data_IF_439705488398
#
_entry.id   IF_439705488398
#
_cell.length_a   1.000
_cell.length_b   1.000
_cell.length_c   1.000
_cell.angle_alpha   90.00
_cell.angle_beta   90.00
_cell.angle_gamma   90.00
#
_symmetry.space_group_name_H-M   'P 1'
#
loop_
_entity.id
_entity.type
_entity.pdbx_description
1 polymer ?
#
# COMPACT_ATOMS: atom_id res chain seq x y z
N UNK A 1 34.57 -12.74 -3.03
CA UNK A 1 33.71 -13.05 -4.26
C UNK A 1 31.97 -12.27 -3.67
N UNK A 2 31.87 -12.25 -2.27
CA UNK A 2 30.16 -12.05 -1.50
C UNK A 2 30.46 -10.55 -1.84
N UNK A 3 30.62 -9.50 -1.32
CA UNK A 3 30.33 -7.73 -1.76
C UNK A 3 30.24 -7.95 -3.17
N UNK A 4 30.51 -8.62 -4.47
CA UNK A 4 30.11 -8.11 -5.97
C UNK A 4 28.27 -8.36 -6.01
N UNK A 5 28.17 -9.62 -5.45
CA UNK A 5 27.04 -10.55 -5.29
C UNK A 5 26.22 -9.61 -4.53
N UNK A 6 26.74 -8.92 -3.48
CA UNK A 6 25.31 -8.13 -2.50
C UNK A 6 25.03 -6.55 -3.16
N UNK A 7 26.70 -5.76 -4.30
CA UNK A 7 26.00 -4.86 -4.60
C UNK A 7 25.17 -5.05 -5.55
N UNK A 8 25.34 -5.94 -6.65
CA UNK A 8 24.22 -6.55 -7.63
C UNK A 8 23.06 -6.85 -6.94
N UNK A 9 22.77 -7.31 -5.30
CA UNK A 9 21.42 -7.61 -5.45
C UNK A 9 20.55 -6.24 -4.77
N UNK A 10 21.50 -5.37 -4.52
CA UNK A 10 21.23 -4.11 -4.08
C UNK A 10 21.43 -3.14 -4.95
N UNK A 11 21.57 -3.26 -6.25
CA UNK A 11 21.28 -2.50 -7.53
C UNK A 11 20.30 -2.93 -7.88
N UNK A 12 20.04 -3.69 -7.81
CA UNK A 12 18.29 -4.21 -8.51
C UNK A 12 17.86 -4.15 -7.93
N UNK A 13 17.71 -4.56 -6.72
CA UNK A 13 16.45 -3.79 -5.63
C UNK A 13 16.49 -2.53 -5.64
N UNK A 14 16.52 -1.72 -6.03
CA UNK A 14 16.95 0.15 -6.26
C UNK A 14 16.41 0.32 -7.68
N UNK A 15 16.72 -0.39 -8.91
CA UNK A 15 15.85 -0.26 -10.21
C UNK A 15 14.57 -0.57 -10.18
N UNK A 16 14.33 -1.46 -9.70
CA UNK A 16 12.88 -2.51 -9.01
C UNK A 16 11.87 -1.61 -8.39
N UNK A 17 12.54 -0.93 -7.16
CA UNK A 17 12.15 0.32 -6.65
C UNK A 17 11.68 1.42 -7.65
N UNK A 18 12.45 2.21 -8.06
CA UNK A 18 12.80 3.64 -8.88
C UNK A 18 11.35 3.09 -10.11
N UNK A 19 11.72 1.55 -10.13
CA UNK A 19 10.30 1.40 -11.52
C UNK A 19 9.20 1.14 -10.81
N UNK A 20 9.02 0.83 -9.82
CA UNK A 20 7.64 0.56 -9.37
C UNK A 20 7.13 2.33 -8.77
N UNK A 21 8.05 3.05 -8.62
CA UNK A 21 7.87 4.60 -8.44
C UNK A 21 7.51 5.14 -9.59
N UNK A 22 8.18 5.28 -10.51
CA UNK A 22 7.83 5.99 -12.00
C UNK A 22 6.44 5.23 -12.33
N UNK A 23 5.79 3.88 -12.38
CA UNK A 23 4.49 3.37 -12.78
C UNK A 23 3.71 4.02 -11.87
N UNK A 24 4.04 3.91 -10.52
CA UNK A 24 3.24 4.94 -9.67
C UNK A 24 2.82 6.50 -9.63
N UNK A 25 3.88 7.20 -9.98
CA UNK A 25 3.86 9.11 -10.18
C UNK A 25 2.69 9.18 -12.00
N UNK A 26 3.26 8.07 -12.77
CA UNK A 26 2.72 8.80 -14.05
C UNK A 26 0.78 8.42 -14.13
N UNK A 27 0.21 9.86 -14.28
CA UNK A 27 -1.08 9.82 -14.56
C UNK A 27 -1.66 8.73 -14.95
N UNK A 28 -3.16 8.13 -14.56
CA UNK A 28 -3.84 7.30 -14.66
C UNK A 28 -3.88 6.80 -16.36
N UNK A 29 -4.17 6.04 -16.54
CA UNK A 29 -4.65 4.84 -17.89
C UNK A 29 -4.84 3.87 -17.68
N UNK A 30 -5.39 3.51 -18.73
CA UNK A 30 -5.98 1.88 -18.17
C UNK A 30 -4.52 1.33 -18.48
N UNK A 31 -3.54 1.16 -19.29
CA UNK A 31 -2.07 0.62 -19.39
C UNK A 31 -1.66 0.25 -18.16
N UNK A 32 -1.91 0.92 -17.42
CA UNK A 32 -1.59 1.26 -15.58
C UNK A 32 -1.79 -0.41 -15.06
N UNK A 33 -2.72 -1.42 -15.52
CA UNK A 33 -2.54 -2.78 -15.36
C UNK A 33 -1.37 -3.23 -15.86
N UNK A 34 -1.31 -3.50 -16.50
CA UNK A 34 -0.43 -4.09 -17.80
C UNK A 34 1.20 -3.94 -17.34
N UNK A 35 1.25 -1.72 -16.92
CA UNK A 35 2.76 -2.16 -16.01
C UNK A 35 3.25 -2.40 -14.91
N UNK A 36 2.01 -2.57 -13.76
CA UNK A 36 2.05 -3.44 -12.65
C UNK A 36 1.95 -4.53 -12.94
N UNK A 37 1.54 -5.15 -13.94
CA UNK A 37 1.55 -6.65 -14.01
C UNK A 37 3.26 -7.03 -14.94
N UNK A 38 3.68 -6.36 -15.39
CA UNK A 38 4.99 -6.43 -15.90
C UNK A 38 6.16 -6.18 -14.72
N UNK A 39 5.67 -5.11 -14.16
CA UNK A 39 6.21 -5.44 -12.86
C UNK A 39 6.58 -6.49 -11.61
N UNK A 40 5.34 -6.70 -11.86
CA UNK A 40 4.89 -8.15 -10.48
C UNK A 40 5.80 -9.62 -11.17
N UNK A 41 5.79 -9.83 -12.40
CA UNK A 41 6.41 -10.41 -13.49
C UNK A 41 8.14 -10.47 -12.90
N UNK A 42 8.54 -9.04 -13.31
CA UNK A 42 9.89 -8.73 -13.15
C UNK A 42 10.47 -9.00 -11.49
N UNK A 43 9.30 -8.54 -10.46
CA UNK A 43 10.33 -8.33 -9.18
C UNK A 43 9.82 -9.99 -8.71
N UNK A 44 9.55 -10.62 -9.11
CA UNK A 44 8.90 -12.40 -8.33
C UNK A 44 10.29 -12.96 -9.06
N UNK A 45 10.43 -13.02 -10.40
CA UNK A 45 11.80 -13.18 -11.40
C UNK A 45 13.20 -12.95 -11.15
N UNK A 46 12.96 -11.82 -9.85
CA UNK A 46 14.20 -11.17 -9.05
C UNK A 46 14.66 -11.88 -8.15
N UNK A 47 16.64 -11.84 -8.02
CA UNK A 47 17.26 -12.66 -6.98
C UNK A 47 17.38 -12.13 -5.82
N UNK A 48 16.34 -11.51 -5.46
CA UNK A 48 16.54 -10.50 -4.15
C UNK A 48 14.55 -11.23 -3.43
N UNK A 49 15.21 -11.60 -2.96
CA UNK A 49 13.76 -12.19 -1.84
C UNK A 49 12.87 -11.37 -1.50
N UNK A 50 12.97 -10.34 -0.98
CA UNK A 50 12.34 -9.06 0.06
C UNK A 50 11.67 -8.05 -2.01
N UNK A 51 12.08 -8.57 -2.91
CA UNK A 51 11.08 -8.17 -4.24
C UNK A 51 10.41 -9.21 -4.45
N UNK A 52 10.48 -10.32 -3.91
CA UNK A 52 9.66 -11.19 -4.56
C UNK A 52 8.30 -11.00 -3.65
N UNK A 53 8.83 -10.92 -2.39
CA UNK A 53 7.84 -10.54 -1.33
C UNK A 53 7.00 -9.47 -1.40
N UNK A 54 7.46 -8.07 -1.69
CA UNK A 54 6.84 -7.88 -2.49
C UNK A 54 5.80 -7.69 -3.77
N UNK A 55 6.25 -8.51 -4.24
CA UNK A 55 5.27 -8.76 -5.95
C UNK A 55 4.13 -9.41 -5.01
N UNK A 56 4.61 -10.49 -3.94
CA UNK A 56 3.32 -11.00 -3.62
C UNK A 56 2.04 -10.41 -2.96
N UNK A 57 2.40 -9.43 -2.42
CA UNK A 57 2.25 -8.31 -1.70
C UNK A 57 1.16 -7.19 -2.49
N UNK A 58 1.73 -6.63 -3.33
CA UNK A 58 1.29 -6.02 -4.50
C UNK A 58 0.56 -6.58 -5.25
N UNK A 59 0.45 -7.93 -5.91
CA UNK A 59 -0.24 -9.06 -6.68
C UNK A 59 -1.68 -8.49 -6.13
N UNK A 60 -1.49 -9.09 -4.38
CA UNK A 60 -2.48 -9.69 -3.85
C UNK A 60 -3.60 -8.08 -4.10
N UNK A 61 -2.67 -6.88 -3.65
CA UNK A 61 -3.55 -5.78 -3.52
C UNK A 61 -3.87 -5.19 -4.42
N UNK A 62 -3.87 -5.17 -6.05
CA UNK A 62 -3.04 -4.82 -7.32
C UNK A 62 -4.51 -4.03 -7.35
N UNK A 63 -5.27 -4.54 -7.58
CA UNK A 63 -6.96 -3.59 -7.52
C UNK A 63 -7.31 -2.60 -6.73
N UNK A 64 -6.69 -2.65 -5.22
CA UNK A 64 -6.71 -1.62 -4.69
C UNK A 64 -5.87 -0.19 -4.97
N UNK A 65 -4.46 -0.58 -5.52
CA UNK A 65 -3.93 0.17 -6.34
C UNK A 65 -3.90 0.79 -7.35
N UNK A 66 -4.59 0.12 -8.18
CA UNK A 66 -5.32 0.59 -9.21
C UNK A 66 -6.24 1.88 -9.51
N UNK A 67 -7.24 1.57 -8.59
CA UNK A 67 -8.61 2.11 -7.75
C UNK A 67 -7.57 3.74 -6.91
N UNK A 68 -6.38 3.08 -6.13
CA UNK A 68 -6.43 4.43 -5.72
C UNK A 68 -5.37 5.83 -6.90
N UNK A 69 -5.15 4.99 -7.71
CA UNK A 69 -4.03 5.61 -9.17
C UNK A 69 -5.00 5.74 -9.81
N UNK A 70 -6.08 5.57 -10.01
CA UNK A 70 -7.33 6.12 -11.02
C UNK A 70 -7.96 7.25 -10.48
N UNK A 71 -8.18 7.15 -9.09
CA UNK A 71 -8.94 8.41 -8.48
C UNK A 71 -8.05 9.25 -7.19
N UNK A 72 -7.15 8.99 -7.78
CA UNK A 72 -5.73 9.94 -7.45
C UNK A 72 -6.31 10.24 -5.52
N UNK A 73 -6.62 9.04 -5.07
CA UNK A 73 -7.42 8.78 -3.75
C UNK A 73 -7.94 10.62 -2.93
N UNK A 74 -9.53 10.96 -3.79
CA UNK A 74 -9.84 11.65 -2.97
C UNK A 74 -10.19 10.71 -1.27
N UNK A 75 -9.01 11.32 -0.69
CA UNK A 75 -9.16 10.73 0.98
C UNK A 75 -10.53 10.62 1.81
N UNK A 76 -11.21 11.39 1.61
CA UNK A 76 -12.73 11.93 1.84
C UNK A 76 -13.50 10.82 2.01
N UNK A 77 -14.26 9.94 1.06
CA UNK A 77 -15.05 8.80 1.22
C UNK A 77 -14.60 7.38 2.13
N UNK A 78 -12.87 7.11 1.93
CA UNK A 78 -12.15 6.23 2.87
C UNK A 78 -12.65 6.91 4.56
N UNK A 79 -11.98 8.41 4.72
CA UNK A 79 -11.86 8.80 6.00
C UNK A 79 -13.05 9.32 6.49
N UNK A 80 -14.64 9.27 5.26
CA UNK A 80 -15.80 9.38 6.13
C UNK A 80 -16.70 7.80 6.51
N UNK A 81 -15.94 6.46 5.99
CA UNK A 81 -16.33 5.53 6.50
C UNK A 81 -15.46 5.51 7.95
N UNK A 82 -14.02 5.38 8.00
CA UNK A 82 -13.45 5.75 8.80
C UNK A 82 -14.27 6.30 10.53
N UNK A 83 -14.41 7.46 9.90
CA UNK A 83 -15.02 8.48 10.71
C UNK A 83 -16.27 7.60 11.36
N UNK A 84 -16.97 7.48 10.41
CA UNK A 84 -18.41 6.45 10.63
C UNK A 84 -18.25 5.41 11.71
N UNK A 85 -17.05 4.71 11.44
CA UNK A 85 -16.75 3.16 12.39
C UNK A 85 -16.05 3.82 13.74
N UNK A 86 -15.13 4.87 13.88
CA UNK A 86 -15.14 5.64 15.26
C UNK A 86 -15.90 6.59 15.74
N UNK A 87 -16.81 6.59 14.98
CA UNK A 87 -17.99 7.22 15.67
C UNK A 87 -18.98 6.55 16.29
N UNK A 88 -19.42 5.31 15.94
CA UNK A 88 -19.88 4.18 16.23
C UNK A 88 -19.15 3.25 17.32
N UNK A 89 -17.92 3.68 17.29
CA UNK A 89 -17.06 3.09 18.57
C UNK A 89 -17.01 4.16 19.75
N UNK A 90 -17.16 5.34 19.56
CA UNK A 90 -16.94 6.25 20.96
C UNK A 90 -18.77 6.11 21.74
N UNK A 91 -19.83 5.91 20.74
CA UNK A 91 -21.15 5.79 20.89
C UNK A 91 -21.64 4.52 21.73
N UNK A 92 -20.57 3.45 21.14
CA UNK A 92 -20.64 2.36 22.20
C UNK A 92 -20.22 2.19 23.40
N UNK A 93 -18.83 2.86 23.15
CA UNK A 93 -18.01 3.13 24.29
C UNK A 93 -18.92 4.28 26.00
N UNK A 94 -18.88 5.06 25.48
CA UNK A 94 -19.55 6.18 26.29
C UNK A 94 -21.16 5.43 27.02
N UNK A 95 -21.43 4.51 26.74
CA UNK A 95 -22.64 4.04 27.75
C UNK A 95 -21.90 3.10 29.56
N UNK A 96 -20.33 3.33 29.35
CA UNK A 96 -19.60 2.76 30.26
C UNK A 96 -19.12 3.95 31.08
N UNK A 97 -19.12 5.41 31.32
CA UNK A 97 -18.32 6.15 31.74
C UNK A 97 -19.40 7.31 32.02
N UNK A 98 -20.60 7.44 32.47
CA UNK A 98 -21.17 8.41 33.16
C UNK A 98 -21.96 8.30 34.50
N UNK A 99 -20.76 7.61 35.33
CA UNK A 99 -21.22 7.14 36.39
C UNK A 99 -20.06 7.83 38.16
N UNK A 100 -19.27 8.34 37.03
CA UNK A 100 -17.77 8.59 38.79
C UNK A 100 -17.68 10.08 38.83
N UNK A 101 -18.40 11.27 38.55
CA UNK A 101 -17.88 12.41 38.56
C UNK A 101 -19.44 13.37 39.38
N UNK A 102 -19.80 13.04 40.48
CA UNK A 102 -20.60 13.79 41.47
C UNK A 102 -19.97 13.19 42.76
N UNK A 103 -19.02 13.96 43.77
CA UNK A 103 -19.17 13.87 44.99
C UNK A 103 -18.10 14.86 45.92
N UNK A 104 -18.56 15.95 45.62
CA UNK A 104 -18.09 16.81 46.73
C UNK A 104 -19.88 16.96 47.42
#
# INVERSE_FOLDING_TARGET
MWLRAQMKLTSQCWALKELAKDIWNRPWSEERRSDWQRWLALAANSDVPMMKNAAKTIGKRLYGILNAMRHSVSNGNAEALNSKIRLLRIKAGDTETGSALNWG
#
